data_IF_730142330003
#
_entry.id   IF_730142330003
#
_cell.length_a   1.000
_cell.length_b   1.000
_cell.length_c   1.000
_cell.angle_alpha   90.00
_cell.angle_beta   90.00
_cell.angle_gamma   90.00
#
_symmetry.space_group_name_H-M   'P 1'
#
loop_
_entity.id
_entity.type
_entity.pdbx_description
1 polymer ?
#
# COMPACT_ATOMS: atom_id res chain seq x y z
N UNK A 1 5.04 34.51 -39.84
CA UNK A 1 4.99 34.15 -38.27
C UNK A 1 4.23 33.23 -37.75
N UNK A 2 4.44 31.82 -38.64
CA UNK A 2 4.63 30.98 -37.48
C UNK A 2 3.44 30.77 -36.28
N UNK A 3 2.71 29.80 -36.16
CA UNK A 3 2.89 28.40 -36.17
C UNK A 3 1.00 28.25 -36.47
N UNK A 4 1.27 26.65 -37.52
CA UNK A 4 0.02 25.58 -37.37
C UNK A 4 0.11 25.47 -35.75
N UNK A 5 -0.91 25.94 -34.90
CA UNK A 5 -1.07 25.16 -32.96
C UNK A 5 -1.81 24.12 -33.06
N UNK A 6 -2.66 24.04 -34.07
CA UNK A 6 -3.99 22.26 -34.35
C UNK A 6 -3.46 21.49 -33.38
N UNK A 7 -2.20 20.89 -34.02
CA UNK A 7 -1.37 20.08 -32.85
C UNK A 7 -1.26 20.34 -31.88
N UNK A 8 -0.41 21.52 -31.48
CA UNK A 8 -0.02 21.97 -30.36
C UNK A 8 -1.20 22.03 -28.90
N UNK A 9 -2.40 22.24 -29.79
CA UNK A 9 -4.14 22.46 -28.61
C UNK A 9 -4.35 20.93 -28.67
N UNK A 10 -4.01 19.84 -29.62
CA UNK A 10 -4.68 18.69 -29.01
C UNK A 10 -3.52 17.88 -27.74
N UNK A 11 -2.63 18.47 -27.57
CA UNK A 11 -1.63 17.87 -26.28
C UNK A 11 -2.31 19.03 -24.93
N UNK A 12 -2.99 19.66 -25.19
CA UNK A 12 -2.98 21.12 -23.98
C UNK A 12 -3.55 20.58 -22.91
N UNK A 13 -4.48 19.46 -23.25
CA UNK A 13 -5.77 19.02 -21.97
C UNK A 13 -5.53 17.55 -21.70
N UNK A 14 -4.63 17.40 -21.14
CA UNK A 14 -4.69 15.87 -20.51
C UNK A 14 -3.97 16.10 -18.73
N UNK A 15 -4.73 16.87 -18.33
CA UNK A 15 -4.45 16.70 -17.14
C UNK A 15 -4.61 15.22 -16.52
N UNK A 16 -3.30 14.28 -16.80
CA UNK A 16 -3.15 13.16 -15.95
C UNK A 16 -3.76 13.61 -14.44
N UNK A 17 -4.72 12.83 -14.21
CA UNK A 17 -5.38 13.25 -12.47
C UNK A 17 -4.59 12.07 -12.24
N UNK A 18 -3.15 12.34 -11.71
CA UNK A 18 -2.75 11.66 -10.65
C UNK A 18 -3.70 11.00 -9.28
N UNK A 19 -4.21 10.30 -9.64
CA UNK A 19 -4.65 9.76 -8.45
C UNK A 19 -3.38 9.06 -7.99
N UNK A 20 -2.87 9.49 -7.17
CA UNK A 20 -1.92 9.10 -6.18
C UNK A 20 -2.13 7.82 -5.87
N UNK A 21 -1.74 6.69 -6.49
CA UNK A 21 -1.60 5.40 -5.51
C UNK A 21 -0.49 5.06 -5.26
N UNK A 22 -0.89 5.55 -3.94
CA UNK A 22 0.04 5.22 -2.90
C UNK A 22 0.24 3.34 -2.51
N UNK A 23 0.87 2.43 -3.18
CA UNK A 23 0.49 0.87 -3.13
C UNK A 23 1.13 1.05 -1.79
N UNK A 24 0.55 0.24 -0.98
CA UNK A 24 0.53 -0.36 0.25
C UNK A 24 1.94 -1.55 0.29
N UNK A 25 2.68 -0.88 0.48
CA UNK A 25 4.00 -1.76 0.25
C UNK A 25 4.15 -2.51 1.88
N UNK A 26 3.87 -3.81 1.99
CA UNK A 26 4.22 -4.54 3.12
C UNK A 26 5.69 -4.78 3.42
N UNK A 27 6.32 -4.31 4.18
CA UNK A 27 8.02 -4.49 4.31
C UNK A 27 8.63 -5.71 4.72
N UNK A 28 9.39 -5.88 3.83
CA UNK A 28 10.04 -7.48 4.00
C UNK A 28 11.04 -7.24 5.24
N UNK A 29 11.23 -8.51 5.67
CA UNK A 29 12.04 -8.56 6.86
C UNK A 29 13.36 -9.67 6.90
N UNK A 30 14.63 -9.74 7.72
CA UNK A 30 15.35 -10.87 7.78
C UNK A 30 15.15 -11.06 8.90
N UNK A 31 14.72 -12.78 9.37
CA UNK A 31 14.81 -13.73 10.14
C UNK A 31 16.39 -14.26 10.41
N UNK A 32 16.78 -13.43 11.60
CA UNK A 32 17.85 -13.95 12.05
C UNK A 32 18.88 -14.95 12.67
N UNK A 33 17.29 -16.01 13.33
CA UNK A 33 17.46 -16.78 13.99
C UNK A 33 18.12 -18.06 13.39
N UNK A 34 17.89 -18.18 12.26
CA UNK A 34 17.93 -19.95 10.90
C UNK A 34 19.62 -19.54 10.92
N UNK A 35 20.29 -20.74 10.43
CA UNK A 35 21.94 -20.87 9.70
C UNK A 35 21.62 -20.29 8.33
N UNK A 36 20.51 -20.07 7.90
CA UNK A 36 20.08 -19.38 6.48
C UNK A 36 19.80 -18.55 6.90
N UNK A 37 19.55 -17.31 5.97
CA UNK A 37 18.95 -15.93 5.93
C UNK A 37 17.74 -16.36 5.56
N UNK A 38 16.56 -16.57 5.97
CA UNK A 38 14.97 -16.30 5.43
C UNK A 38 14.36 -14.94 5.54
N UNK A 39 13.86 -14.76 4.19
CA UNK A 39 12.87 -13.75 3.76
C UNK A 39 11.22 -13.53 4.26
N UNK A 40 10.99 -12.63 5.04
CA UNK A 40 9.58 -12.47 5.38
C UNK A 40 8.79 -10.95 4.79
N UNK A 41 7.15 -11.08 4.44
CA UNK A 41 6.69 -10.18 4.54
C UNK A 41 6.60 -10.21 6.46
N UNK A 42 7.09 -8.43 7.22
CA UNK A 42 6.39 -8.43 8.29
C UNK A 42 5.40 -9.34 9.22
N UNK A 43 4.10 -9.54 8.58
CA UNK A 43 3.31 -10.13 9.27
C UNK A 43 3.20 -12.07 8.76
N UNK A 44 4.01 -12.53 8.18
CA UNK A 44 4.25 -13.85 7.93
C UNK A 44 5.01 -14.12 9.20
N UNK A 45 6.14 -13.47 9.04
CA UNK A 45 7.70 -13.13 10.75
C UNK A 45 6.92 -13.28 11.76
N UNK A 46 6.06 -12.62 11.92
CA UNK A 46 5.06 -12.67 13.32
C UNK A 46 3.90 -13.90 13.88
N UNK A 47 3.49 -14.40 12.46
CA UNK A 47 2.79 -15.47 12.27
C UNK A 47 3.40 -16.57 12.73
N UNK A 48 4.94 -16.73 12.15
CA UNK A 48 5.89 -17.79 12.95
C UNK A 48 5.40 -17.52 14.31
N UNK A 49 6.05 -16.29 14.54
CA UNK A 49 5.99 -16.53 16.48
C UNK A 49 4.78 -16.21 17.10
N UNK A 50 4.00 -17.13 16.47
CA UNK A 50 2.58 -16.75 16.65
C UNK A 50 1.49 -15.75 17.55
N UNK A 51 2.69 -14.62 16.52
CA UNK A 51 1.39 -13.03 16.89
C UNK A 51 0.83 -12.61 15.93
N UNK A 52 -0.67 -12.42 15.89
CA UNK A 52 -1.65 -12.14 15.20
C UNK A 52 -2.11 -10.53 15.41
N UNK A 53 -2.09 -9.96 14.26
CA UNK A 53 -2.54 -8.68 14.44
C UNK A 53 -3.64 -8.34 14.20
N UNK A 54 -4.61 -8.11 14.52
CA UNK A 54 -5.88 -7.16 14.32
C UNK A 54 -6.20 -5.97 13.59
N UNK A 55 -6.22 -5.37 12.88
CA UNK A 55 -6.57 -4.22 12.33
C UNK A 55 -7.43 -3.63 11.78
N UNK A 56 -8.77 -4.06 12.58
CA UNK A 56 -9.79 -3.83 12.65
C UNK A 56 -10.58 -2.77 14.02
N UNK A 57 -10.96 -1.69 13.83
CA UNK A 57 -11.26 -0.77 14.91
C UNK A 57 -11.93 -2.44 15.75
N UNK A 58 -11.91 -1.94 17.15
CA UNK A 58 -13.04 -3.08 17.79
C UNK A 58 -14.26 -2.46 17.89
N UNK A 59 -14.93 -2.95 17.77
CA UNK A 59 -16.20 -2.64 17.79
C UNK A 59 -16.80 -2.12 18.83
N UNK A 60 -16.43 -0.68 19.48
CA UNK A 60 -17.01 -0.38 20.75
C UNK A 60 -18.62 0.08 20.82
N UNK A 61 -18.96 -1.26 20.36
CA UNK A 61 -20.67 -0.80 20.68
C UNK A 61 -21.27 -1.13 22.68
N UNK A 62 -20.94 -0.16 23.11
CA UNK A 62 -21.91 -0.39 24.48
C UNK A 62 -23.54 -0.60 23.72
N UNK A 63 -23.46 -0.54 22.76
CA UNK A 63 -24.90 -1.13 22.07
C UNK A 63 -25.40 -1.63 20.93
N UNK A 64 -24.58 -3.06 21.30
CA UNK A 64 -24.71 -4.19 19.93
C UNK A 64 -25.50 -5.08 20.34
N UNK A 65 -26.22 -5.14 21.26
CA UNK A 65 -27.78 -5.77 21.48
C UNK A 65 -28.69 -5.21 22.19
N UNK A 66 -28.96 -3.84 22.28
CA UNK A 66 -30.25 -3.42 22.86
C UNK A 66 -30.43 -2.77 21.33
#
# INVERSE_FOLDING_TARGET
>A
MRKLSLIQQLFSNRKLHSTVLRPQTIPMVVDQDGRVERVYDIYSRLLKDRIVCVMTPYPSDAESFL
#
